data_IF_129497437830
#
_entry.id   IF_129497437830
#
_cell.length_a   1.000
_cell.length_b   1.000
_cell.length_c   1.000
_cell.angle_alpha   90.00
_cell.angle_beta   90.00
_cell.angle_gamma   90.00
#
_symmetry.space_group_name_H-M   'P 1'
#
loop_
_entity.id
_entity.type
_entity.pdbx_description
1 polymer ?
#
# COMPACT_ATOMS: atom_id res chain seq x y z
N UNK A 1 1.66 -14.21 1.50
CA UNK A 1 0.57 -12.55 1.83
C UNK A 1 -0.01 -12.70 3.14
N UNK A 2 -0.14 -11.89 3.95
CA UNK A 2 -1.30 -11.85 5.18
C UNK A 2 -2.22 -10.95 4.84
N UNK A 3 -3.68 -11.66 5.03
CA UNK A 3 -4.80 -11.17 4.71
C UNK A 3 -5.67 -11.29 6.11
N UNK A 4 -6.54 -10.01 6.10
CA UNK A 4 -7.76 -10.31 7.50
C UNK A 4 -8.94 -10.58 6.52
N UNK A 5 -9.49 -11.85 6.28
CA UNK A 5 -10.53 -12.55 6.05
C UNK A 5 -12.03 -11.47 5.97
N UNK A 6 -12.67 -11.01 5.40
CA UNK A 6 -13.84 -10.37 5.14
C UNK A 6 -14.05 -8.77 5.95
N UNK A 7 -12.53 -8.24 6.21
CA UNK A 7 -12.53 -7.16 6.58
C UNK A 7 -13.37 -5.74 5.75
N UNK A 8 -13.42 -6.10 4.34
CA UNK A 8 -13.68 -5.11 3.61
C UNK A 8 -15.45 -5.15 3.86
N UNK A 9 -15.86 -5.83 4.68
CA UNK A 9 -17.29 -5.98 4.75
C UNK A 9 -17.67 -5.14 6.08
N UNK A 10 -16.88 -4.19 6.59
CA UNK A 10 -16.86 -3.64 8.02
C UNK A 10 -16.73 -2.27 6.73
N UNK A 11 -16.52 -2.01 6.14
CA UNK A 11 -16.21 -0.44 5.14
C UNK A 11 -15.50 0.73 6.32
N UNK A 12 -14.75 0.08 7.35
CA UNK A 12 -14.23 1.04 8.09
C UNK A 12 -12.60 1.13 8.21
N UNK A 13 -11.51 2.12 7.86
CA UNK A 13 -10.44 2.50 7.69
C UNK A 13 -9.62 1.70 8.83
N UNK A 14 -9.33 1.12 8.57
CA UNK A 14 -7.91 0.68 9.98
C UNK A 14 -7.00 2.06 9.93
N UNK A 15 -6.73 2.20 11.10
CA UNK A 15 -5.53 3.45 11.11
C UNK A 15 -3.96 2.88 10.97
N UNK A 16 -3.98 3.35 9.81
CA UNK A 16 -2.16 3.29 9.47
C UNK A 16 -1.34 4.17 9.74
N UNK A 17 0.14 3.63 10.34
CA UNK A 17 1.08 4.54 10.75
C UNK A 17 2.47 4.57 10.18
N UNK A 18 2.92 5.05 9.91
CA UNK A 18 3.99 5.02 9.24
C UNK A 18 5.66 4.07 10.71
N UNK A 19 5.48 2.60 9.93
CA UNK A 19 6.60 1.73 10.82
C UNK A 19 7.73 2.58 11.89
N UNK A 20 7.75 2.28 13.03
CA UNK A 20 8.79 2.55 14.21
C UNK A 20 9.11 4.29 14.03
N UNK A 21 8.59 5.15 13.57
CA UNK A 21 9.12 6.65 13.40
C UNK A 21 7.85 7.03 14.17
N UNK A 22 6.30 6.94 13.46
CA UNK A 22 5.12 7.84 12.91
C UNK A 22 5.53 8.80 12.19
N UNK A 23 6.54 8.69 11.12
CA UNK A 23 6.79 9.96 10.20
C UNK A 23 6.77 9.33 8.67
N UNK A 24 5.69 9.42 7.88
CA UNK A 24 6.08 9.49 6.49
C UNK A 24 7.48 9.54 5.59
N UNK A 25 8.16 10.64 6.45
CA UNK A 25 8.98 11.12 5.42
C UNK A 25 10.58 10.18 6.18
N UNK A 26 10.50 9.53 7.12
CA UNK A 26 11.35 8.64 7.67
C UNK A 26 11.16 6.93 7.06
N UNK A 27 9.80 6.42 7.10
CA UNK A 27 9.03 5.11 6.59
C UNK A 27 7.87 5.15 5.52
N UNK A 28 8.55 4.66 4.70
CA UNK A 28 7.70 4.32 3.69
C UNK A 28 6.59 3.26 3.68
N UNK A 29 6.91 2.12 4.61
CA UNK A 29 6.30 0.99 5.14
C UNK A 29 5.47 1.39 6.27
N UNK A 30 3.96 1.24 5.88
CA UNK A 30 2.79 1.45 7.09
C UNK A 30 2.52 0.57 7.63
N UNK A 31 2.08 0.35 9.08
CA UNK A 31 1.82 -1.28 10.05
C UNK A 31 0.27 -0.58 10.39
N UNK A 32 0.02 -1.37 10.79
CA UNK A 32 -1.74 -1.41 11.52
C UNK A 32 -1.49 -2.14 13.24
N UNK A 33 -1.99 -1.57 14.14
CA UNK A 33 -2.45 -2.52 15.17
C UNK A 33 -4.03 -3.25 15.06
N UNK A 34 -3.45 -3.93 14.94
CA UNK A 34 -4.59 -5.27 14.39
C UNK A 34 -5.65 -5.46 16.12
N UNK A 35 -6.62 -5.39 16.03
CA UNK A 35 -7.45 -6.41 17.20
C UNK A 35 -6.62 -7.39 17.93
N UNK A 36 -6.78 -7.76 19.11
CA UNK A 36 -6.42 -8.95 19.43
C UNK A 36 -7.31 -10.20 19.01
N UNK A 37 -6.63 -11.36 18.55
CA UNK A 37 -7.65 -12.63 17.82
C UNK A 37 -8.27 -12.54 16.47
N UNK A 38 -7.89 -10.41 15.61
CA UNK A 38 -7.80 -10.87 14.54
C UNK A 38 -7.58 -12.04 13.41
N UNK A 39 -8.45 -12.76 12.71
CA UNK A 39 -8.43 -13.86 12.08
C UNK A 39 -7.02 -13.49 10.77
N UNK A 40 -5.92 -13.47 11.13
CA UNK A 40 -5.17 -13.08 10.21
C UNK A 40 -4.21 -14.46 9.60
N UNK A 41 -4.99 -14.56 8.10
CA UNK A 41 -4.13 -15.68 7.47
C UNK A 41 -3.38 -15.45 6.73
N UNK A 42 -2.20 -16.78 6.57
CA UNK A 42 -1.06 -16.64 5.73
C UNK A 42 -1.34 -17.04 4.41
N UNK A 43 -1.44 -17.08 2.97
CA UNK A 43 -1.35 -17.57 1.87
C UNK A 43 -0.14 -17.46 1.47
N UNK A 44 0.30 -18.50 1.11
CA UNK A 44 1.42 -19.39 0.48
C UNK A 44 0.91 -18.80 -1.28
N UNK A 45 2.02 -17.39 -1.78
CA UNK A 45 1.66 -17.23 -3.27
C UNK A 45 2.97 -17.94 -4.39
N UNK A 46 2.18 -19.60 -4.56
CA UNK A 46 3.71 -19.65 -5.97
C UNK A 46 4.31 -18.83 -6.58
N UNK A 47 4.81 -19.00 -7.48
CA UNK A 47 5.24 -18.42 -8.46
C UNK A 47 4.98 -18.37 -9.35
N UNK A 48 4.58 -17.47 -10.42
CA UNK A 48 3.49 -17.59 -11.70
C UNK A 48 1.55 -17.18 -10.92
N UNK A 49 1.32 -17.96 -9.64
CA UNK A 49 0.70 -17.21 -9.42
C UNK A 49 -0.19 -16.08 -9.09
N UNK A 50 -1.05 -15.45 -8.86
CA UNK A 50 -1.66 -13.92 -8.45
C UNK A 50 -2.60 -14.20 -7.07
N UNK A 51 -2.79 -13.23 -6.76
CA UNK A 51 -4.11 -13.10 -5.88
C UNK A 51 -4.30 -11.91 -6.39
N UNK A 52 -5.81 -11.87 -6.01
CA UNK A 52 -6.80 -10.64 -6.31
C UNK A 52 -6.78 -10.41 -4.95
N UNK A 53 -7.60 -9.27 -4.76
CA UNK A 53 -8.20 -8.60 -3.78
C UNK A 53 -8.63 -6.73 -3.58
N UNK A 54 -10.06 -7.01 -3.25
CA UNK A 54 -10.65 -6.16 -3.10
C UNK A 54 -9.97 -4.80 -2.10
N UNK A 55 -10.02 -3.14 -2.16
CA UNK A 55 -8.95 -2.30 -1.76
C UNK A 55 -9.32 -2.22 -0.43
N UNK A 56 -10.01 -2.15 0.26
CA UNK A 56 -10.81 -2.34 1.78
C UNK A 56 -10.59 -3.92 2.59
N UNK A 57 -10.12 -4.84 1.47
CA UNK A 57 -9.44 -5.70 2.39
C UNK A 57 -7.80 -5.07 2.63
N UNK A 58 -8.23 -5.65 4.57
CA UNK A 58 -6.48 -5.46 5.10
C UNK A 58 -6.02 -6.33 4.79
N UNK A 59 -4.69 -6.14 4.30
CA UNK A 59 -3.83 -7.26 3.78
C UNK A 59 -2.35 -6.57 3.83
N UNK A 60 -1.77 -7.59 3.61
CA UNK A 60 0.29 -6.93 4.11
C UNK A 60 1.23 -7.91 3.57
N UNK A 61 2.37 -8.17 4.44
CA UNK A 61 3.37 -8.77 4.49
C UNK A 61 4.12 -8.69 4.89
N UNK A 62 4.42 -9.62 6.04
CA UNK A 62 5.86 -9.91 7.00
C UNK A 62 6.92 -9.72 6.33
N UNK A 63 7.73 -9.44 7.04
CA UNK A 63 9.51 -9.56 6.85
C UNK A 63 10.05 -10.82 6.01
N UNK A 64 10.89 -10.82 5.21
CA UNK A 64 11.04 -12.08 4.26
C UNK A 64 12.64 -12.73 5.31
N UNK A 65 12.35 -13.95 5.93
CA UNK A 65 13.25 -14.65 6.67
C UNK A 65 14.23 -15.50 6.01
N UNK A 66 13.54 -15.96 4.39
CA UNK A 66 14.67 -16.88 3.89
C UNK A 66 16.03 -16.31 3.28
N UNK A 67 16.87 -16.69 3.12
CA UNK A 67 17.93 -16.40 2.10
C UNK A 67 17.92 -16.29 0.13
N UNK A 68 17.09 -16.23 0.23
CA UNK A 68 16.17 -15.99 -1.39
C UNK A 68 15.36 -14.45 -1.12
N UNK A 69 15.66 -13.57 -2.22
CA UNK A 69 15.05 -12.49 -2.82
C UNK A 69 13.74 -12.41 -3.00
N UNK A 70 12.75 -12.00 -2.28
CA UNK A 70 11.12 -12.49 -2.83
C UNK A 70 10.67 -11.29 -3.20
N UNK A 71 10.35 -11.75 -4.58
CA UNK A 71 10.11 -10.73 -6.14
C UNK A 71 8.65 -10.45 -6.20
N UNK A 72 7.81 -9.94 -6.04
CA UNK A 72 6.60 -9.55 -6.44
C UNK A 72 6.44 -7.89 -7.36
N UNK A 73 4.92 -8.04 -7.90
CA UNK A 73 4.74 -7.34 -8.94
C UNK A 73 3.39 -6.82 -8.26
N UNK A 74 3.02 -5.18 -8.52
CA UNK A 74 1.56 -5.39 -7.86
C UNK A 74 1.38 -4.40 -8.57
N UNK A 75 -0.29 -4.52 -9.10
CA UNK A 75 -0.90 -3.48 -10.15
C UNK A 75 -2.20 -3.26 -9.39
N UNK A 76 -3.08 -2.18 -9.45
CA UNK A 76 -4.06 -1.46 -9.00
C UNK A 76 -4.68 -0.64 -10.45
N UNK A 77 -6.30 -2.03 -10.18
CA UNK A 77 -6.79 -1.62 -10.95
C UNK A 77 -7.51 -0.46 -10.49
N UNK A 78 -8.42 0.38 -11.11
CA UNK A 78 -9.39 1.87 -10.47
C UNK A 78 -9.96 2.54 -11.92
N UNK A 79 -11.35 2.44 -11.75
CA UNK A 79 -12.28 2.98 -12.49
C UNK A 79 -12.13 5.04 -12.96
N UNK A 80 -12.15 4.86 -14.11
CA UNK A 80 -11.86 6.13 -14.30
C UNK A 80 -12.18 7.46 -13.69
N UNK A 81 -13.58 7.23 -13.10
CA UNK A 81 -14.04 7.91 -12.13
C UNK A 81 -13.27 8.02 -11.01
N UNK A 82 -12.71 7.25 -10.32
CA UNK A 82 -11.79 7.40 -9.41
C UNK A 82 -10.66 8.13 -9.74
N UNK A 83 -10.14 7.51 -11.01
CA UNK A 83 -8.73 8.52 -11.32
C UNK A 83 -8.69 9.78 -11.39
N UNK A 84 -10.00 10.17 -12.32
CA UNK A 84 -10.44 11.72 -12.10
C UNK A 84 -10.75 12.18 -11.08
N UNK A 85 -11.11 11.93 -9.89
CA UNK A 85 -11.48 12.54 -8.61
C UNK A 85 -10.61 12.22 -8.35
N UNK A 86 -9.67 11.65 -7.84
CA UNK A 86 -8.38 11.51 -7.09
C UNK A 86 -7.29 12.45 -7.85
N UNK A 87 -7.21 12.57 -9.40
CA UNK A 87 -6.05 13.95 -9.68
C UNK A 87 -6.94 15.26 -9.17
N UNK A 88 -7.87 15.21 -9.36
CA UNK A 88 -8.65 16.61 -9.22
C UNK A 88 -8.42 16.88 -7.71
N UNK A 89 -8.19 16.07 -6.63
CA UNK A 89 -7.65 16.26 -5.60
C UNK A 89 -6.06 16.43 -4.77
N UNK A 90 -5.29 16.27 -6.44
CA UNK A 90 -3.72 16.24 -6.81
C UNK A 90 -3.26 14.70 -6.16
N UNK A 91 -3.68 13.92 -6.34
CA UNK A 91 -2.84 12.86 -6.15
C UNK A 91 -2.93 11.89 -7.38
N UNK A 92 -1.39 11.18 -7.43
CA UNK A 92 -0.94 11.46 -8.92
C UNK A 92 -0.49 9.58 -8.58
N UNK A 93 -1.00 8.86 -9.79
CA UNK A 93 -0.83 7.51 -10.22
C UNK A 93 0.36 6.93 -10.59
N UNK A 94 1.13 7.65 -11.23
CA UNK A 94 2.39 7.89 -12.27
C UNK A 94 3.13 8.73 -12.14
N UNK A 95 4.77 8.01 -12.31
CA UNK A 95 5.86 9.04 -12.26
C UNK A 95 5.66 9.73 -13.63
N UNK A 96 4.79 9.22 -14.55
CA UNK A 96 4.44 9.93 -15.69
C UNK A 96 3.40 11.22 -15.70
N UNK A 97 2.48 11.36 -14.36
CA UNK A 97 1.91 12.13 -14.70
C UNK A 97 2.20 13.50 -14.21
N UNK A 98 1.73 14.61 -14.83
CA UNK A 98 2.48 15.83 -14.50
C UNK A 98 2.56 16.12 -13.73
N UNK A 99 3.40 16.17 -12.94
CA UNK A 99 4.29 16.04 -11.11
C UNK A 99 4.25 17.93 -11.64
N UNK A 100 3.95 18.65 -10.92
CA UNK A 100 3.86 19.64 -10.93
C UNK A 100 5.37 19.87 -9.50
N UNK A 101 6.64 19.47 -10.00
CA UNK A 101 7.70 19.06 -9.10
C UNK A 101 8.29 20.84 -8.22
N UNK A 102 7.66 21.83 -8.41
CA UNK A 102 8.32 22.73 -8.14
C UNK A 102 8.19 22.91 -6.17
N UNK A 103 8.82 21.72 -5.94
CA UNK A 103 9.19 21.25 -4.29
C UNK A 103 10.57 20.44 -4.02
N UNK A 104 11.28 21.39 -3.08
CA UNK A 104 12.75 20.68 -2.74
C UNK A 104 14.10 20.95 -3.27
N UNK A 105 14.17 20.36 -4.69
CA UNK A 105 15.30 20.48 -5.32
C UNK A 105 15.32 21.56 -5.77
N UNK A 106 14.60 22.66 -6.26
CA UNK A 106 14.54 23.81 -6.98
C UNK A 106 15.08 25.18 -6.22
N UNK A 107 14.94 24.85 -4.53
CA UNK A 107 16.08 25.73 -3.78
C UNK A 107 17.16 25.39 -3.49
N UNK A 108 18.29 23.94 -4.13
CA UNK A 108 19.24 23.72 -3.78
C UNK A 108 19.94 23.96 -5.33
N UNK A 109 19.69 24.48 -6.31
CA UNK A 109 20.01 24.86 -7.45
C UNK A 109 21.09 26.11 -7.32
N UNK A 110 22.96 26.11 -7.74
CA UNK A 110 23.62 27.03 -7.34
C UNK A 110 22.80 28.55 -8.15
#
# INVERSE_FOLDING_TARGET
MELWPGSQKAIKLVPHRPKGSGDRNESHTLEIDLPANTPVEHIEVPRGSITVHDEWVVHGSGGNTSDKWRKTYVIAYRSLATIKHERSIGFTHSHNDTVNWKTALDLYRP
#
